data_IF_101238511313
#
_entry.id   IF_101238511313
#
_cell.length_a   1.000
_cell.length_b   1.000
_cell.length_c   1.000
_cell.angle_alpha   90.00
_cell.angle_beta   90.00
_cell.angle_gamma   90.00
#
_symmetry.space_group_name_H-M   'P 1'
#
loop_
_entity.id
_entity.type
_entity.pdbx_description
1 polymer ?
#
# COMPACT_ATOMS: atom_id res chain seq x y z
N UNK A 1 -19.19 -21.36 -6.66
CA UNK A 1 -18.65 -19.99 -7.70
C UNK A 1 -17.81 -19.53 -7.43
N UNK A 2 -16.42 -19.63 -8.55
CA UNK A 2 -15.40 -18.32 -8.46
C UNK A 2 -15.23 -17.52 -8.96
N UNK A 3 -15.34 -16.09 -8.55
CA UNK A 3 -14.90 -15.19 -9.15
C UNK A 3 -14.06 -14.78 -10.26
N UNK A 4 -13.23 -15.82 -10.68
CA UNK A 4 -12.06 -15.92 -11.32
C UNK A 4 -12.37 -17.29 -12.48
N UNK A 5 -13.23 -17.27 -12.69
CA UNK A 5 -14.36 -18.53 -13.82
C UNK A 5 -15.50 -18.09 -13.98
N UNK A 6 -16.01 -17.35 -15.21
CA UNK A 6 -16.70 -16.67 -15.78
C UNK A 6 -17.36 -17.06 -16.09
N UNK A 7 -18.86 -17.20 -16.17
CA UNK A 7 -20.10 -18.33 -16.51
C UNK A 7 -20.51 -17.73 -18.20
N UNK A 8 -20.37 -16.49 -17.71
CA UNK A 8 -21.18 -15.54 -19.07
C UNK A 8 -20.07 -14.69 -18.87
N UNK A 9 -20.86 -13.35 -20.28
CA UNK A 9 -19.99 -12.26 -20.36
C UNK A 9 -19.92 -11.47 -19.68
N UNK A 10 -20.96 -10.98 -19.19
CA UNK A 10 -21.18 -9.97 -17.73
C UNK A 10 -19.99 -10.33 -16.47
N UNK A 11 -19.93 -11.89 -16.35
CA UNK A 11 -19.19 -12.38 -14.99
C UNK A 11 -17.69 -12.23 -15.69
N UNK A 12 -17.43 -12.55 -16.87
CA UNK A 12 -16.38 -12.20 -17.55
C UNK A 12 -15.66 -10.20 -17.19
N UNK A 13 -16.40 -9.44 -17.53
CA UNK A 13 -16.21 -7.76 -16.91
C UNK A 13 -15.75 -7.92 -15.56
N UNK A 14 -16.44 -8.68 -14.58
CA UNK A 14 -15.90 -8.50 -13.00
C UNK A 14 -15.16 -9.10 -13.07
N UNK A 15 -14.71 -10.41 -13.70
CA UNK A 15 -13.36 -11.05 -13.14
C UNK A 15 -12.37 -10.06 -13.52
N UNK A 16 -12.06 -9.36 -14.86
CA UNK A 16 -11.18 -8.11 -15.49
C UNK A 16 -10.92 -7.29 -14.57
N UNK A 17 -11.75 -6.67 -13.56
CA UNK A 17 -12.00 -5.19 -12.62
C UNK A 17 -11.46 -5.94 -11.35
N UNK A 18 -11.70 -7.37 -11.25
CA UNK A 18 -11.33 -7.80 -10.06
C UNK A 18 -9.93 -8.77 -10.37
N UNK A 19 -8.94 -8.41 -11.35
CA UNK A 19 -7.73 -8.54 -11.82
C UNK A 19 -7.40 -6.96 -11.79
N UNK A 20 -7.38 -6.11 -12.14
CA UNK A 20 -7.21 -4.80 -11.85
C UNK A 20 -7.30 -3.94 -10.49
N UNK A 21 -8.37 -4.34 -9.64
CA UNK A 21 -8.49 -4.08 -8.51
C UNK A 21 -7.26 -4.79 -7.56
N UNK A 22 -6.98 -6.35 -7.74
CA UNK A 22 -6.22 -6.50 -6.93
C UNK A 22 -4.65 -6.44 -7.58
N UNK A 23 -4.35 -6.26 -8.68
CA UNK A 23 -3.06 -5.56 -9.25
C UNK A 23 -3.14 -4.28 -8.43
N UNK A 24 -3.99 -3.06 -8.26
CA UNK A 24 -3.33 -2.25 -7.60
C UNK A 24 -3.21 -2.43 -5.88
N UNK A 25 -4.44 -3.21 -5.38
CA UNK A 25 -4.33 -3.26 -4.38
C UNK A 25 -2.52 -4.37 -3.84
N UNK A 26 -2.17 -4.85 -4.63
CA UNK A 26 -0.99 -5.44 -4.67
C UNK A 26 0.55 -4.49 -4.68
N UNK A 27 0.13 -3.64 -5.19
CA UNK A 27 1.62 -2.63 -5.15
C UNK A 27 1.23 -1.89 -4.26
N UNK A 28 0.35 -1.38 -3.91
CA UNK A 28 0.19 -0.43 -2.48
C UNK A 28 0.59 -1.39 -1.41
N UNK A 29 0.27 -2.62 -1.34
CA UNK A 29 0.79 -3.33 -0.26
C UNK A 29 2.40 -3.74 -0.32
N UNK A 30 2.49 -4.10 -1.37
CA UNK A 30 4.32 -3.51 -1.57
C UNK A 30 5.03 -2.79 -0.89
N UNK A 31 4.12 -1.35 -0.98
CA UNK A 31 4.75 -0.05 -1.00
C UNK A 31 5.14 -0.05 0.85
N UNK A 32 3.53 -0.30 1.25
CA UNK A 32 3.50 -0.30 2.74
C UNK A 32 4.26 -1.35 3.20
N UNK A 33 4.13 -2.17 3.38
CA UNK A 33 5.00 -3.77 3.85
C UNK A 33 6.37 -3.44 3.52
N UNK A 34 7.22 -3.02 2.23
CA UNK A 34 8.56 -2.56 1.77
C UNK A 34 9.05 -1.31 3.56
N UNK A 35 8.29 -0.60 3.14
CA UNK A 35 8.22 0.80 3.93
C UNK A 35 8.38 0.99 5.82
N UNK A 36 7.39 -0.19 5.99
CA UNK A 36 7.30 -1.11 7.02
C UNK A 36 8.81 -1.96 8.07
N UNK A 37 8.49 -2.56 6.66
CA UNK A 37 9.94 -3.91 7.15
C UNK A 37 11.67 -3.15 6.82
N UNK A 38 11.29 -1.50 6.14
CA UNK A 38 12.64 -0.87 6.31
C UNK A 38 12.64 -0.39 7.80
N UNK A 39 11.61 0.32 8.53
CA UNK A 39 11.08 0.92 9.21
C UNK A 39 11.72 0.27 10.99
N UNK A 40 11.12 -1.01 10.56
CA UNK A 40 11.65 -1.92 11.95
C UNK A 40 12.99 -3.01 11.74
N UNK A 41 13.53 -2.68 11.16
CA UNK A 41 15.13 -3.49 10.52
C UNK A 41 16.04 -1.99 10.71
N UNK A 42 15.13 -1.23 10.33
CA UNK A 42 16.37 0.26 10.29
C UNK A 42 17.03 0.41 11.70
N UNK A 43 15.44 0.74 11.95
CA UNK A 43 15.03 1.59 13.45
C UNK A 43 14.73 0.60 14.87
N UNK A 44 15.53 -0.56 14.70
CA UNK A 44 15.43 -1.58 15.62
C UNK A 44 16.32 -1.14 16.94
N UNK A 45 16.12 -1.33 18.11
CA UNK A 45 16.53 -0.82 19.14
C UNK A 45 18.11 -1.20 19.50
N UNK A 46 18.84 -2.17 18.76
CA UNK A 46 19.98 -2.81 18.62
C UNK A 46 20.85 -2.39 17.78
N UNK A 47 20.28 -0.68 16.75
CA UNK A 47 21.06 -0.36 15.92
C UNK A 47 20.81 1.31 16.50
N UNK A 48 19.90 1.27 17.16
CA UNK A 48 19.97 3.39 17.67
C UNK A 48 20.42 3.39 19.09
N UNK A 49 21.08 4.47 19.55
CA UNK A 49 21.28 4.65 20.96
C UNK A 49 21.29 6.16 21.17
N UNK A 50 20.74 6.38 22.43
CA UNK A 50 20.22 7.38 22.45
C UNK A 50 18.76 8.21 22.34
N UNK A 51 17.99 9.31 22.50
CA UNK A 51 17.02 9.87 22.00
C UNK A 51 16.58 9.74 21.09
N UNK A 52 15.57 9.27 20.49
CA UNK A 52 15.01 9.41 19.01
C UNK A 52 14.86 11.23 19.11
N UNK A 53 14.76 11.67 18.12
CA UNK A 53 14.57 12.62 17.05
C UNK A 53 13.30 13.12 17.69
N UNK A 54 12.57 14.16 18.37
CA UNK A 54 11.28 14.19 17.94
C UNK A 54 10.93 15.11 17.24
N UNK A 55 10.37 14.16 16.43
CA UNK A 55 9.75 14.97 15.01
C UNK A 55 8.20 14.95 14.77
N UNK A 56 7.50 16.19 15.00
CA UNK A 56 5.96 16.00 14.85
C UNK A 56 5.51 16.43 13.76
N UNK A 57 5.48 16.34 12.82
CA UNK A 57 5.03 16.11 11.38
C UNK A 57 6.13 16.36 9.82
N UNK A 58 5.25 16.17 9.25
CA UNK A 58 5.60 16.90 7.62
C UNK A 58 4.59 17.23 6.69
N UNK A 59 4.06 18.04 7.21
CA UNK A 59 2.92 18.52 5.66
C UNK A 59 3.82 18.32 4.14
N UNK A 60 4.59 18.66 3.93
CA UNK A 60 4.30 17.74 2.47
C UNK A 60 4.79 16.45 2.30
N UNK A 61 5.06 15.79 3.33
CA UNK A 61 4.91 14.09 3.15
C UNK A 61 3.17 14.14 3.41
N UNK A 62 3.01 14.58 3.83
CA UNK A 62 1.23 14.53 4.55
C UNK A 62 0.04 14.47 3.03
N UNK A 63 0.72 16.08 2.74
CA UNK A 63 -0.03 16.19 1.37
C UNK A 63 -0.01 15.27 0.17
N UNK A 64 1.55 14.45 -0.07
CA UNK A 64 2.00 13.62 -1.31
C UNK A 64 1.23 12.17 -0.83
N UNK A 65 1.38 11.92 0.26
CA UNK A 65 0.52 11.04 0.90
C UNK A 65 -0.71 10.38 0.42
N UNK A 66 -1.66 11.89 0.50
CA UNK A 66 -3.10 12.37 0.73
C UNK A 66 -3.47 11.91 -0.34
N UNK A 67 -2.86 13.06 -1.22
CA UNK A 67 -3.32 12.99 -2.76
C UNK A 67 -2.81 11.55 -3.60
N UNK A 68 -2.05 10.65 -2.96
CA UNK A 68 -1.77 9.69 -4.15
C UNK A 68 -3.28 8.25 -4.03
N UNK A 69 -3.44 8.42 -2.78
CA UNK A 69 -4.81 7.37 -2.49
C UNK A 69 -5.93 7.89 -3.09
N UNK A 70 -5.99 9.42 -3.36
CA UNK A 70 -7.19 10.15 -3.78
C UNK A 70 -7.55 10.20 -5.23
N UNK A 71 -5.99 9.90 -5.96
CA UNK A 71 -6.04 10.00 -7.34
C UNK A 71 -6.06 8.27 -8.19
N UNK A 72 -5.79 7.31 -6.84
CA UNK A 72 -6.26 5.65 -7.09
C UNK A 72 -7.24 5.58 -7.43
N UNK A 73 -8.15 6.61 -6.23
CA UNK A 73 -9.87 6.41 -6.30
C UNK A 73 -10.64 6.73 -7.42
#
# INVERSE_FOLDING_TARGET
MSPLLPAGPAAARIADLTYVIFGLAAVVFIVVESLLLFAVLRFRRAQVSGEPKQIYGNAPLEAVWTAVPALIL
#
